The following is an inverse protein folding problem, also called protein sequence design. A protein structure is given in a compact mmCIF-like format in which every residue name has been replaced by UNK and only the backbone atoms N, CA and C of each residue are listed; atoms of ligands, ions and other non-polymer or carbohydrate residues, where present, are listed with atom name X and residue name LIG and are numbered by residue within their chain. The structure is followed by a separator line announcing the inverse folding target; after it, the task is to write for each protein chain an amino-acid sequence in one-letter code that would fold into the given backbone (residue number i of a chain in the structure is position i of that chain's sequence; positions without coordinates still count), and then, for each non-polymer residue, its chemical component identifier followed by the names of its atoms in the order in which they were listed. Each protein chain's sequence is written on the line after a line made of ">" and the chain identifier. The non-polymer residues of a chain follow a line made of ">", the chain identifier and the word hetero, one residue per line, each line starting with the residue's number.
data_IF_262676918496
#
_entry.id   IF_262676918496
#
_cell.length_a   1.000
_cell.length_b   1.000
_cell.length_c   1.000
_cell.angle_alpha   90.00
_cell.angle_beta   90.00
_cell.angle_gamma   90.00
#
_symmetry.space_group_name_H-M   'P 1'
#
loop_
_entity.id
_entity.type
_entity.pdbx_description
1 polymer ?
#
# COMPACT_ATOMS: atom_id res chain seq x y z
N UNK A 1 -60.16 33.34 25.10
CA UNK A 1 -59.11 33.49 24.78
C UNK A 1 -57.90 32.27 25.07
N UNK A 2 -57.45 31.65 24.42
CA UNK A 2 -56.36 30.60 24.61
C UNK A 2 -56.34 30.17 22.77
N UNK A 3 -55.33 30.75 22.02
CA UNK A 3 -54.28 29.47 21.55
C UNK A 3 -53.63 30.38 21.31
N UNK A 4 -52.82 30.89 21.96
CA UNK A 4 -51.42 31.77 21.32
C UNK A 4 -50.18 30.92 22.10
N UNK A 5 -49.72 30.20 23.34
CA UNK A 5 -48.77 30.32 24.66
C UNK A 5 -48.19 28.42 23.53
N UNK A 6 -49.53 28.14 22.77
CA UNK A 6 -49.07 27.03 22.12
C UNK A 6 -47.69 26.97 21.06
N UNK A 7 -47.52 27.65 20.28
CA UNK A 7 -46.94 28.35 18.98
C UNK A 7 -44.97 28.98 19.68
N UNK A 8 -45.40 29.32 21.08
CA UNK A 8 -44.10 29.68 21.60
C UNK A 8 -43.54 28.89 21.91
N UNK A 9 -44.35 27.66 22.59
CA UNK A 9 -43.04 26.69 23.29
C UNK A 9 -42.33 25.69 22.20
N UNK A 10 -43.53 25.47 20.80
CA UNK A 10 -43.12 24.82 19.83
C UNK A 10 -41.66 25.75 18.84
N UNK A 11 -41.47 26.87 18.95
CA UNK A 11 -40.32 27.31 18.09
C UNK A 11 -39.48 27.19 18.91
N UNK A 12 -39.28 27.25 20.62
CA UNK A 12 -38.27 27.07 21.78
C UNK A 12 -37.64 25.92 21.39
N UNK A 13 -38.89 25.02 20.98
CA UNK A 13 -38.03 23.33 20.88
C UNK A 13 -37.52 22.99 19.35
N UNK A 14 -37.73 23.46 18.89
CA UNK A 14 -37.36 23.32 17.11
C UNK A 14 -36.07 24.10 17.47
N UNK A 15 -35.59 25.20 17.76
CA UNK A 15 -34.22 25.83 17.65
C UNK A 15 -33.21 25.09 18.59
N UNK A 16 -33.20 24.05 19.88
CA UNK A 16 -32.65 23.78 20.51
C UNK A 16 -32.40 22.54 19.85
N UNK A 17 -33.39 22.23 18.95
CA UNK A 17 -33.08 20.67 18.06
C UNK A 17 -31.96 21.18 17.08
N UNK A 18 -32.66 22.73 16.38
CA UNK A 18 -31.15 23.45 15.22
C UNK A 18 -30.02 23.54 16.00
N UNK A 19 -29.76 24.18 16.92
CA UNK A 19 -28.60 24.22 17.91
C UNK A 19 -27.73 22.69 17.79
N UNK A 20 -28.57 21.79 18.27
CA UNK A 20 -28.08 20.34 18.85
C UNK A 20 -27.60 19.92 17.88
N UNK A 21 -27.79 20.12 16.32
CA UNK A 21 -28.01 19.34 15.23
C UNK A 21 -26.94 20.51 14.78
N UNK A 22 -26.53 21.77 14.41
CA UNK A 22 -24.93 22.68 14.06
C UNK A 22 -24.24 21.69 14.87
N UNK A 23 -24.10 21.70 16.09
CA UNK A 23 -23.19 21.16 17.27
C UNK A 23 -22.52 19.60 16.75
N UNK A 24 -23.51 18.90 16.29
CA UNK A 24 -23.16 17.68 16.02
C UNK A 24 -22.41 17.81 14.70
N UNK A 25 -22.81 18.68 13.63
CA UNK A 25 -22.17 18.46 12.35
C UNK A 25 -20.64 19.06 12.09
N UNK A 26 -20.56 20.02 13.49
CA UNK A 26 -19.26 20.31 14.00
C UNK A 26 -18.51 19.20 14.37
N UNK A 27 -18.84 18.83 15.33
CA UNK A 27 -18.45 17.17 15.89
C UNK A 27 -18.00 16.75 14.55
N UNK A 28 -18.78 15.85 13.79
CA UNK A 28 -18.38 15.03 12.74
C UNK A 28 -17.20 15.72 11.42
N UNK A 29 -17.66 16.83 11.17
CA UNK A 29 -16.26 17.54 10.31
C UNK A 29 -15.16 17.41 10.84
N UNK A 30 -15.11 17.88 12.00
CA UNK A 30 -13.65 18.17 13.20
C UNK A 30 -12.93 16.45 13.26
N UNK A 31 -14.00 15.22 13.22
CA UNK A 31 -13.53 14.47 13.20
C UNK A 31 -13.43 13.52 11.88
N UNK A 32 -14.04 14.19 10.70
CA UNK A 32 -13.92 13.93 9.57
C UNK A 32 -11.98 14.42 8.87
N UNK A 33 -11.76 15.72 9.10
CA UNK A 33 -11.00 16.44 8.94
C UNK A 33 -9.64 16.04 9.64
N UNK A 34 -9.78 15.28 10.91
CA UNK A 34 -8.45 14.61 11.79
C UNK A 34 -8.57 13.17 11.43
N UNK A 35 -9.37 12.31 10.84
CA UNK A 35 -9.54 11.19 10.20
C UNK A 35 -8.94 11.20 8.95
N UNK A 36 -9.22 11.81 7.87
CA UNK A 36 -8.88 12.31 6.11
C UNK A 36 -7.36 12.87 6.19
N UNK A 37 -7.27 13.90 7.18
CA UNK A 37 -5.77 14.22 7.36
C UNK A 37 -4.79 13.00 8.05
N UNK A 38 -5.53 11.94 8.49
CA UNK A 38 -4.65 11.05 9.29
C UNK A 38 -4.65 10.07 8.06
N UNK A 39 -5.04 9.52 6.92
CA UNK A 39 -4.48 8.66 6.40
C UNK A 39 -3.76 8.95 5.16
N UNK A 40 -3.29 10.40 5.13
CA UNK A 40 -1.89 10.80 4.46
C UNK A 40 -0.91 10.60 5.23
N UNK A 41 -1.19 10.30 6.57
CA UNK A 41 -0.04 9.94 7.10
C UNK A 41 0.76 8.56 7.55
N UNK A 42 -0.24 7.64 6.61
CA UNK A 42 -0.12 6.52 6.59
C UNK A 42 1.19 5.95 5.54
N UNK A 43 1.18 6.95 4.48
CA UNK A 43 2.12 6.96 3.39
C UNK A 43 3.68 6.74 3.81
N UNK A 44 4.25 7.25 4.63
CA UNK A 44 5.31 7.43 5.28
C UNK A 44 6.03 6.12 6.10
N UNK A 45 5.04 5.55 7.04
CA UNK A 45 5.53 4.13 7.67
C UNK A 45 5.37 2.94 6.80
N UNK A 46 4.19 3.39 5.36
CA UNK A 46 3.59 2.33 4.38
C UNK A 46 4.78 1.77 3.30
N UNK A 47 5.48 2.61 3.37
CA UNK A 47 6.69 2.20 2.29
C UNK A 47 7.82 1.59 2.88
N UNK A 48 8.15 1.67 4.48
CA UNK A 48 8.92 1.34 5.26
C UNK A 48 7.96 -0.58 5.96
N UNK A 49 7.04 -0.73 5.74
CA UNK A 49 6.49 -1.65 6.03
C UNK A 49 6.22 -2.73 4.88
N UNK A 50 6.64 -1.86 3.86
CA UNK A 50 6.75 -2.95 2.44
C UNK A 50 7.99 -3.19 2.16
N UNK A 51 8.71 -3.04 2.37
CA UNK A 51 10.32 -2.77 2.21
C UNK A 51 10.82 -4.07 3.50
N UNK A 52 10.04 -4.31 4.31
CA UNK A 52 10.44 -5.32 5.62
C UNK A 52 9.34 -6.66 4.72
N UNK A 53 8.15 -6.44 4.79
CA UNK A 53 7.31 -7.44 3.83
C UNK A 53 7.99 -8.15 2.63
N UNK A 54 8.45 -7.42 1.51
CA UNK A 54 9.75 -7.59 0.25
C UNK A 54 10.56 -8.17 1.36
N UNK A 55 11.69 -8.22 2.47
CA UNK A 55 13.03 -9.16 2.60
C UNK A 55 12.25 -10.33 3.43
N UNK A 56 11.13 -10.08 3.79
CA UNK A 56 11.13 -11.40 4.14
C UNK A 56 10.14 -12.28 3.17
N UNK A 57 9.17 -11.93 2.14
CA UNK A 57 8.85 -12.49 1.26
C UNK A 57 10.09 -12.83 0.29
N UNK A 58 11.16 -12.24 -0.09
CA UNK A 58 12.18 -12.43 -0.82
C UNK A 58 13.07 -13.79 0.12
N UNK A 59 13.02 -13.90 1.45
CA UNK A 59 13.75 -15.18 2.14
C UNK A 59 12.89 -16.11 1.77
N UNK A 60 11.68 -16.19 2.10
CA UNK A 60 10.47 -17.12 1.78
C UNK A 60 10.98 -17.58 0.22
N UNK A 61 11.17 -17.04 -0.61
CA UNK A 61 10.57 -17.53 -1.97
C UNK A 61 11.79 -18.29 -1.97
N UNK A 62 13.14 -17.78 -1.80
CA UNK A 62 14.71 -18.21 -1.83
C UNK A 62 14.56 -19.65 -1.69
N UNK A 63 14.16 -19.72 0.36
CA UNK A 63 14.09 -21.19 0.85
C UNK A 63 13.18 -21.71 -0.05
N UNK A 64 12.04 -21.91 -0.49
CA UNK A 64 11.51 -22.88 -0.98
C UNK A 64 12.12 -22.88 -2.62
N UNK A 65 12.42 -21.71 -3.26
CA UNK A 65 13.14 -22.61 -3.90
C UNK A 65 14.22 -23.32 -4.25
N UNK A 66 15.21 -23.01 -3.28
CA UNK A 66 15.97 -24.02 -2.81
C UNK A 66 15.22 -25.51 -2.32
N UNK A 67 14.54 -25.43 -1.43
CA UNK A 67 13.75 -26.92 -1.30
C UNK A 67 13.10 -27.56 -2.74
N UNK A 68 12.55 -26.90 -3.60
CA UNK A 68 11.99 -27.16 -4.56
C UNK A 68 13.25 -27.62 -6.16
N UNK A 69 14.36 -28.18 -5.04
CA UNK A 69 15.36 -28.11 -6.67
C UNK A 69 15.75 -26.82 -7.78
N UNK A 70 15.80 -26.15 -7.16
CA UNK A 70 16.19 -24.81 -8.13
C UNK A 70 15.32 -24.63 -9.05
N UNK A 71 14.13 -24.41 -9.47
CA UNK A 71 13.53 -24.37 -10.68
C UNK A 71 13.41 -23.01 -11.60
N UNK A 72 13.38 -22.98 -12.33
CA UNK A 72 13.26 -21.94 -13.48
C UNK A 72 12.16 -20.78 -13.10
N UNK A 73 11.08 -21.22 -12.66
CA UNK A 73 9.94 -21.23 -12.31
C UNK A 73 9.27 -21.48 -11.45
N UNK A 74 8.55 -20.89 -10.56
CA UNK A 74 7.73 -21.46 -9.31
C UNK A 74 6.76 -21.06 -8.98
N UNK A 75 5.35 -21.64 -8.79
CA UNK A 75 3.95 -20.77 -8.15
C UNK A 75 4.41 -20.51 -7.17
N UNK A 76 3.57 -19.00 -6.65
CA UNK A 76 3.74 -18.27 -5.85
C UNK A 76 2.28 -18.73 -4.51
N UNK A 77 2.65 -19.91 -3.90
CA UNK A 77 1.73 -20.30 -3.22
C UNK A 77 1.26 -19.81 -2.14
N UNK A 78 2.44 -19.04 -1.38
CA UNK A 78 1.85 -18.51 0.04
C UNK A 78 1.00 -16.81 -0.43
N UNK A 79 0.83 -17.10 -1.52
CA UNK A 79 -0.03 -15.77 -1.86
C UNK A 79 -1.75 -16.05 -2.17
N UNK A 80 -2.44 -16.71 -1.32
CA UNK A 80 -3.52 -16.95 -1.29
C UNK A 80 -4.33 -15.49 -1.55
N UNK A 81 -4.54 -15.18 -2.81
CA UNK A 81 -5.41 -13.97 -3.01
C UNK A 81 -6.87 -14.72 -2.93
N UNK A 82 -7.58 -13.20 -2.11
CA UNK A 82 -8.89 -13.62 -1.47
C UNK A 82 -10.02 -14.42 -2.58
N UNK A 83 -9.72 -14.45 -4.13
CA UNK A 83 -10.54 -14.87 -5.38
C UNK A 83 -9.51 -16.53 -5.30
N UNK A 84 -9.11 -16.79 -5.05
CA UNK A 84 -8.62 -18.50 -5.49
C UNK A 84 -8.01 -18.42 -6.83
N UNK A 85 -7.89 -17.96 -7.51
CA UNK A 85 -7.42 -17.84 -9.52
C UNK A 85 -6.28 -17.35 -9.74
N UNK A 86 -5.15 -16.43 -8.47
CA UNK A 86 -3.74 -16.14 -9.68
C UNK A 86 -2.87 -16.91 -8.92
N UNK A 87 -2.39 -18.03 -9.34
CA UNK A 87 -1.71 -18.77 -9.70
C UNK A 87 -0.16 -17.84 -9.90
N UNK A 88 -0.12 -16.89 -9.74
CA UNK A 88 1.28 -15.92 -9.99
C UNK A 88 2.39 -17.09 -9.72
N UNK A 89 3.32 -17.14 -11.31
CA UNK A 89 4.38 -17.75 -11.70
C UNK A 89 5.23 -16.46 -11.35
N UNK A 90 6.26 -17.02 -10.58
CA UNK A 90 7.70 -16.11 -10.56
C UNK A 90 8.49 -16.68 -11.14
N UNK A 91 9.32 -15.96 -12.35
CA UNK A 91 10.66 -16.14 -12.78
C UNK A 91 11.48 -16.49 -12.17
N UNK A 92 12.45 -17.14 -11.84
CA UNK A 92 13.66 -17.24 -11.28
C UNK A 92 15.13 -16.78 -11.93
N UNK A 93 15.73 -16.32 -11.36
CA UNK A 93 17.21 -16.43 -12.12
C UNK A 93 18.02 -17.20 -11.61
N UNK A 94 19.07 -17.60 -12.12
CA UNK A 94 20.14 -18.44 -11.54
C UNK A 94 20.41 -18.39 -9.88
N UNK A 95 20.55 -17.46 -9.77
CA UNK A 95 20.81 -16.92 -8.08
C UNK A 95 19.86 -17.46 -6.74
N UNK A 96 18.68 -17.74 -7.71
CA UNK A 96 17.36 -18.27 -6.86
C UNK A 96 16.44 -16.92 -6.28
N UNK A 97 16.49 -15.96 -7.13
CA UNK A 97 16.17 -14.39 -7.17
C UNK A 97 15.09 -14.50 -7.97
N UNK A 98 13.73 -13.62 -7.78
CA UNK A 98 12.67 -13.10 -8.50
C UNK A 98 13.21 -12.31 -9.69
N UNK A 99 13.47 -12.65 -11.05
CA UNK A 99 13.31 -11.64 -12.15
C UNK A 99 11.99 -11.33 -12.93
N UNK A 100 12.57 -10.32 -14.07
CA UNK A 100 11.15 -9.62 -14.89
C UNK A 100 11.50 -10.09 -15.91
N UNK A 101 10.36 -10.56 -16.81
CA UNK A 101 10.43 -11.16 -17.87
C UNK A 101 10.39 -9.69 -19.20
N UNK A 102 9.82 -8.44 -18.54
CA UNK A 102 10.07 -7.11 -19.45
C UNK A 102 10.95 -6.61 -18.38
N UNK A 103 12.21 -6.57 -19.14
CA UNK A 103 13.40 -4.89 -18.70
C UNK A 103 12.60 -3.79 -18.87
N UNK A 104 12.02 -3.28 -17.64
CA UNK A 104 10.60 -2.20 -17.98
C UNK A 104 10.38 -1.84 -16.69
N UNK A 105 9.61 -0.69 -16.86
CA UNK A 105 8.90 -0.07 -15.57
C UNK A 105 7.56 -1.58 -15.51
N UNK A 106 7.19 -1.39 -16.34
CA UNK A 106 5.72 -2.52 -16.44
C UNK A 106 6.46 -3.73 -16.05
N UNK A 107 7.45 -4.45 -15.61
CA UNK A 107 8.11 -5.57 -15.26
C UNK A 107 8.37 -5.57 -13.91
N UNK A 108 8.75 -3.97 -13.79
CA UNK A 108 8.92 -4.01 -12.27
C UNK A 108 7.90 -3.99 -11.44
N UNK A 109 6.60 -3.07 -11.93
CA UNK A 109 5.12 -3.21 -11.77
C UNK A 109 4.87 -4.32 -11.33
N UNK A 110 4.84 -5.78 -12.46
CA UNK A 110 4.35 -6.99 -12.71
C UNK A 110 5.06 -7.86 -11.07
N UNK A 111 6.58 -7.30 -11.31
CA UNK A 111 7.48 -8.23 -10.20
C UNK A 111 6.96 -7.65 -8.63
N UNK A 112 6.24 -6.27 -8.22
CA UNK A 112 5.53 -6.00 -7.37
C UNK A 112 4.69 -6.34 -6.66
N UNK A 113 3.41 -6.48 -7.40
CA UNK A 113 2.46 -7.01 -7.58
C UNK A 113 2.93 -8.98 -7.70
N UNK A 114 3.75 -9.86 -8.06
CA UNK A 114 4.21 -10.65 -7.28
C UNK A 114 4.39 -10.90 -6.46
N UNK A 115 5.43 -9.91 -5.80
CA UNK A 115 5.97 -10.06 -4.24
C UNK A 115 4.72 -10.03 -3.25
N UNK A 116 4.08 -8.82 -3.29
CA UNK A 116 3.72 -7.81 -2.56
C UNK A 116 2.22 -7.91 -2.04
N UNK A 117 1.72 -8.47 -3.85
CA UNK A 117 -0.28 -9.04 -3.79
C UNK A 117 -0.71 -7.83 -3.69
N UNK A 118 0.02 -6.48 -3.88
CA UNK A 118 -0.79 -5.01 -4.26
C UNK A 118 -0.06 -4.27 -5.34
N UNK A 119 -1.12 -3.49 -5.84
CA UNK A 119 -0.22 -2.90 -7.17
C UNK A 119 0.65 -1.77 -7.39
N UNK A 120 1.12 -1.17 -7.39
CA UNK A 120 1.59 0.18 -7.69
C UNK A 120 1.38 0.71 -7.21
N UNK A 121 0.01 1.15 -8.16
CA UNK A 121 -0.91 2.37 -7.74
C UNK A 121 -2.01 2.31 -6.48
N UNK A 122 -2.07 0.91 -5.60
CA UNK A 122 -2.66 0.74 -4.62
C UNK A 122 -1.70 1.02 -3.28
N UNK A 123 -0.47 0.94 -3.64
CA UNK A 123 0.43 0.96 -2.45
C UNK A 123 0.91 2.62 -2.99
N UNK A 124 0.49 3.54 -3.53
CA UNK A 124 0.92 4.81 -3.58
C UNK A 124 2.93 5.07 -4.71
N UNK A 125 3.11 4.10 -5.05
CA UNK A 125 4.42 4.17 -5.42
C UNK A 125 4.15 4.55 -6.92
N UNK A 126 5.46 5.41 -7.26
CA UNK A 126 6.17 5.11 -9.15
C UNK A 126 6.77 3.85 -8.97
N UNK A 127 6.96 3.41 -10.16
CA UNK A 127 7.94 2.11 -10.63
C UNK A 127 8.37 2.89 -11.83
N UNK A 128 9.67 2.46 -11.92
CA UNK A 128 11.28 2.74 -12.60
C UNK A 128 12.17 1.68 -12.77
N UNK A 129 12.16 1.33 -13.70
CA UNK A 129 13.63 0.27 -14.01
C UNK A 129 14.90 1.29 -14.49
N UNK A 130 16.35 0.92 -13.91
CA UNK A 130 17.07 1.42 -14.26
C UNK A 130 17.81 -0.23 -15.13
N UNK A 131 18.23 0.05 -16.37
CA UNK A 131 18.43 -0.63 -17.16
C UNK A 131 20.24 -1.08 -17.28
N UNK A 132 20.89 -0.01 -17.16
CA UNK A 132 22.59 -0.28 -16.59
C UNK A 132 22.57 -1.17 -15.59
N UNK A 133 21.68 -0.75 -14.37
CA UNK A 133 22.53 -1.60 -13.02
C UNK A 133 21.27 -3.04 -13.00
N UNK A 134 20.56 -2.99 -13.50
CA UNK A 134 19.13 -3.77 -13.40
C UNK A 134 18.75 -3.90 -12.33
N UNK A 135 18.21 -2.64 -11.90
CA UNK A 135 17.60 -2.11 -10.23
C UNK A 135 15.93 -1.66 -10.91
N UNK A 136 15.01 -2.40 -9.99
CA UNK A 136 13.52 -1.98 -10.08
C UNK A 136 13.67 -0.16 -8.81
N UNK A 137 13.01 0.43 -9.24
CA UNK A 137 12.91 1.50 -8.06
C UNK A 137 11.63 1.78 -7.91
N UNK A 138 10.87 1.53 -6.69
CA UNK A 138 9.38 1.99 -6.69
C UNK A 138 9.93 2.87 -4.87
N UNK A 139 9.41 4.62 -5.66
CA UNK A 139 9.24 5.32 -5.02
C UNK A 139 7.80 5.93 -5.22
N UNK A 140 7.63 6.64 -4.13
CA UNK A 140 6.58 7.50 -2.98
C UNK A 140 6.47 8.58 -3.48
N UNK A 141 5.97 9.66 -3.48
CA UNK A 141 5.62 10.79 -3.83
C UNK A 141 6.56 12.20 -2.68
N UNK A 142 6.08 11.08 -1.41
CA UNK A 142 6.93 11.97 -0.09
C UNK A 142 8.60 11.44 -0.44
N UNK A 143 9.05 10.76 -1.75
CA UNK A 143 10.39 10.97 -1.71
C UNK A 143 11.10 9.79 -1.19
N UNK A 144 10.15 9.03 -0.74
CA UNK A 144 10.85 7.58 0.07
C UNK A 144 11.04 6.44 -1.17
N UNK A 145 12.16 5.47 -1.01
CA UNK A 145 12.12 4.61 -1.83
C UNK A 145 13.13 3.08 -2.03
N UNK A 146 12.10 2.48 -2.11
CA UNK A 146 12.68 0.69 -2.28
C UNK A 146 13.77 0.73 -3.66
N UNK A 147 14.58 0.12 -3.32
CA UNK A 147 15.64 -0.94 -4.55
C UNK A 147 15.51 -1.92 -4.73
N UNK A 148 15.39 -2.76 -5.49
CA UNK A 148 15.54 -4.01 -5.72
C UNK A 148 16.66 -4.56 -6.72
N UNK A 149 17.47 -5.05 -6.72
CA UNK A 149 18.42 -5.37 -7.57
C UNK A 149 18.25 -6.89 -8.24
N UNK A 150 17.65 -6.95 -9.31
CA UNK A 150 17.61 -8.47 -9.47
C UNK A 150 18.43 -9.46 -10.01
N UNK A 151 19.71 -9.42 -9.99
CA UNK A 151 20.94 -10.15 -10.38
C UNK A 151 21.05 -10.58 -8.85
N UNK A 152 20.92 -9.58 -7.73
CA UNK A 152 21.73 -10.18 -6.50
C UNK A 152 20.50 -10.30 -5.35
N UNK A 153 19.27 -10.42 -5.35
CA UNK A 153 17.98 -9.68 -4.69
C UNK A 153 18.10 -8.91 -3.86
N UNK A 154 19.13 -7.92 -3.73
CA UNK A 154 19.59 -7.14 -2.98
C UNK A 154 18.27 -5.84 -2.42
N UNK A 155 18.09 -5.55 -1.63
CA UNK A 155 16.98 -4.79 -1.31
C UNK A 155 17.60 -3.16 -0.87
N UNK A 156 17.39 -2.32 -1.17
CA UNK A 156 17.71 -1.10 -0.50
C UNK A 156 16.28 0.19 -0.55
N UNK A 157 16.90 1.08 0.82
CA UNK A 157 15.30 1.69 1.50
C UNK A 157 16.44 2.70 1.43
N UNK A 158 15.54 3.71 0.92
CA UNK A 158 16.42 5.47 1.13
C UNK A 158 14.77 6.24 0.93
N UNK A 159 14.65 6.86 2.11
CA UNK A 159 13.99 7.55 2.94
C UNK A 159 14.55 8.73 3.89
N UNK A 160 14.36 9.86 3.85
CA UNK A 160 14.63 10.64 4.78
C UNK A 160 14.17 10.63 5.95
N UNK A 161 13.95 10.10 7.19
CA UNK A 161 13.66 10.84 7.97
C UNK A 161 13.67 11.89 8.79
N UNK A 162 12.59 12.38 8.40
CA UNK A 162 12.67 14.09 8.73
C UNK A 162 12.47 13.83 10.19
N UNK A 163 14.12 14.47 10.81
CA UNK A 163 13.69 14.94 12.27
C UNK A 163 12.88 15.81 12.90
#
# INVERSE_FOLDING_TARGET
>A
MQPQEQQDLKSISLFRQLIALVVFLILLATIAERYFGGINTVSANSLALEHNRLLNVLAMVRSQWQSLGKPQRMTADWLLFENGQATNTLVMDRGGWPTIDTFDAQGCEQLWFELLGVTAQQADVATEFDGQQQICHFRTESGQSISYQISSGQVAYSGDVAN
#
